data_IF_934656150501
#
_entry.id   IF_934656150501
#
_cell.length_a   1.000
_cell.length_b   1.000
_cell.length_c   1.000
_cell.angle_alpha   90.00
_cell.angle_beta   90.00
_cell.angle_gamma   90.00
#
_symmetry.space_group_name_H-M   'P 1'
#
loop_
_entity.id
_entity.type
_entity.pdbx_description
1 polymer ?
#
# COMPACT_ATOMS: atom_id res chain seq x y z
N UNK A 1 -22.76 10.42 -50.41
CA UNK A 1 -22.88 9.57 -49.38
C UNK A 1 -21.13 8.68 -48.84
N UNK A 2 -20.56 8.46 -49.79
CA UNK A 2 -19.39 7.96 -50.00
C UNK A 2 -17.62 8.62 -48.98
N UNK A 3 -18.08 9.91 -48.77
CA UNK A 3 -17.30 10.38 -47.71
C UNK A 3 -18.03 10.58 -46.38
N UNK A 4 -19.25 10.24 -45.92
CA UNK A 4 -20.09 9.97 -44.97
C UNK A 4 -19.38 8.56 -44.08
N UNK A 5 -19.29 7.43 -45.30
CA UNK A 5 -18.74 6.14 -44.91
C UNK A 5 -16.88 5.99 -44.45
N UNK A 6 -16.45 7.34 -44.90
CA UNK A 6 -15.05 7.23 -44.89
C UNK A 6 -15.02 7.61 -43.70
N UNK A 7 -15.56 9.16 -42.85
CA UNK A 7 -15.78 9.38 -41.96
C UNK A 7 -16.33 8.39 -40.92
N UNK A 8 -16.73 7.59 -40.74
CA UNK A 8 -17.12 6.54 -40.04
C UNK A 8 -16.40 5.33 -39.60
N UNK A 9 -15.68 5.27 -40.77
CA UNK A 9 -14.36 4.11 -40.58
C UNK A 9 -13.14 4.60 -39.99
N UNK A 10 -12.95 5.63 -40.05
CA UNK A 10 -11.91 6.81 -39.17
C UNK A 10 -12.38 6.81 -37.98
N UNK A 11 -13.37 7.25 -37.89
CA UNK A 11 -14.05 7.26 -36.76
C UNK A 11 -14.22 5.70 -35.55
N UNK A 12 -14.83 4.73 -35.80
CA UNK A 12 -14.48 3.28 -35.67
C UNK A 12 -13.11 3.28 -35.47
N UNK A 13 -12.15 3.40 -36.26
CA UNK A 13 -10.62 3.04 -36.34
C UNK A 13 -9.92 3.02 -34.96
N UNK A 14 -10.37 4.82 -34.64
CA UNK A 14 -9.70 5.54 -33.67
C UNK A 14 -10.21 4.92 -32.63
N UNK A 15 -11.50 4.87 -32.19
CA UNK A 15 -12.34 4.22 -31.25
C UNK A 15 -11.46 3.23 -31.01
N UNK A 16 -11.25 2.11 -31.57
CA UNK A 16 -10.88 0.58 -31.66
C UNK A 16 -9.29 0.68 -30.74
N UNK A 17 -8.47 1.85 -31.78
CA UNK A 17 -7.05 1.88 -31.04
C UNK A 17 -7.05 2.74 -29.40
N UNK A 18 -8.56 3.66 -29.46
CA UNK A 18 -8.12 3.89 -27.73
C UNK A 18 -8.66 3.24 -26.86
N UNK A 19 -9.45 1.94 -27.29
CA UNK A 19 -10.04 1.07 -26.62
C UNK A 19 -8.78 0.01 -26.33
N UNK A 20 -7.94 -0.53 -27.26
CA UNK A 20 -7.15 -1.61 -27.12
C UNK A 20 -5.88 -0.71 -25.96
N UNK A 21 -5.72 1.10 -25.90
CA UNK A 21 -4.64 1.74 -25.13
C UNK A 21 -5.07 1.44 -23.89
N UNK A 22 -6.40 1.61 -23.48
CA UNK A 22 -7.00 1.57 -21.96
C UNK A 22 -6.94 -0.32 -21.38
N UNK A 23 -6.44 -1.00 -22.17
CA UNK A 23 -6.11 -2.47 -21.72
C UNK A 23 -4.85 -2.32 -20.96
N UNK A 24 -4.39 -1.61 -21.52
CA UNK A 24 -2.88 -1.53 -20.62
C UNK A 24 -2.31 -0.58 -19.99
N UNK A 25 -3.64 0.44 -18.98
CA UNK A 25 -3.30 0.98 -18.14
C UNK A 25 -3.09 0.37 -16.96
N UNK A 26 -2.13 0.10 -16.30
CA UNK A 26 -1.68 -1.04 -15.77
C UNK A 26 -2.72 -0.83 -14.02
N UNK A 27 -3.26 -1.69 -13.84
CA UNK A 27 -3.93 -2.16 -12.88
C UNK A 27 -3.55 -2.53 -11.49
N UNK A 28 -1.95 -2.03 -11.19
CA UNK A 28 -1.10 -2.40 -10.23
C UNK A 28 -0.43 -1.56 -9.20
N UNK A 29 -1.01 -0.50 -9.73
CA UNK A 29 -0.41 1.06 -9.00
C UNK A 29 -0.65 0.04 -6.94
N UNK A 30 -1.86 0.05 -7.07
CA UNK A 30 -1.76 -1.17 -5.61
C UNK A 30 -1.17 -2.21 -5.41
N UNK A 31 0.00 -2.94 -5.88
CA UNK A 31 0.35 -4.05 -5.51
C UNK A 31 1.33 -3.94 -4.59
N UNK A 32 0.36 -4.30 -3.17
CA UNK A 32 1.45 -4.75 -1.98
C UNK A 32 2.40 -5.48 -2.14
N UNK A 33 3.27 -6.12 -2.32
CA UNK A 33 4.08 -7.39 -2.19
C UNK A 33 4.68 -7.85 -0.90
N UNK A 34 4.19 -7.15 0.20
CA UNK A 34 4.69 -7.59 1.45
C UNK A 34 3.55 -7.10 2.42
N UNK A 35 3.55 -8.08 3.40
CA UNK A 35 2.36 -7.67 4.48
C UNK A 35 2.64 -8.26 6.32
N UNK A 36 2.89 -7.49 6.96
CA UNK A 36 2.81 -7.86 8.41
C UNK A 36 1.12 -7.94 8.82
N UNK A 37 1.69 -9.07 9.32
CA UNK A 37 0.47 -8.98 10.29
C UNK A 37 0.97 -9.01 12.31
N UNK A 38 -0.18 -8.53 12.83
CA UNK A 38 0.24 -8.31 13.89
C UNK A 38 -0.74 -8.75 14.56
N UNK A 39 -1.29 -9.75 15.09
CA UNK A 39 -2.24 -9.95 15.48
C UNK A 39 -3.02 -9.11 17.08
N UNK A 40 -1.78 -8.90 18.10
CA UNK A 40 -2.14 -7.80 19.31
C UNK A 40 -3.36 -6.45 19.02
N UNK A 41 -3.19 -5.86 17.47
CA UNK A 41 -3.81 -4.58 16.88
C UNK A 41 -5.44 -5.24 16.65
N UNK A 42 -5.77 -6.66 15.98
CA UNK A 42 -6.54 -7.13 15.46
C UNK A 42 -7.46 -7.75 17.12
N UNK A 43 -6.90 -8.04 18.16
CA UNK A 43 -7.59 -8.19 19.37
C UNK A 43 -7.01 -6.87 20.35
N UNK A 44 -6.72 -5.69 20.01
CA UNK A 44 -7.15 -4.73 20.51
C UNK A 44 -6.46 -4.63 22.29
N UNK A 45 -5.56 -5.48 22.17
CA UNK A 45 -4.67 -5.76 23.15
C UNK A 45 -3.13 -4.92 23.31
N UNK A 46 -3.44 -3.99 22.17
CA UNK A 46 -1.78 -2.57 22.23
C UNK A 46 -2.80 -1.45 21.69
N UNK A 47 -2.25 -0.21 22.54
CA UNK A 47 -2.64 1.22 21.98
C UNK A 47 -2.08 1.43 20.22
N UNK A 48 -1.27 1.31 20.38
CA UNK A 48 -0.26 2.12 19.45
C UNK A 48 0.43 0.56 18.43
N UNK A 49 0.62 0.66 16.89
CA UNK A 49 1.53 0.14 16.51
C UNK A 49 2.36 0.46 15.27
N UNK A 50 3.86 0.50 15.39
CA UNK A 50 4.74 0.96 14.26
C UNK A 50 5.28 -0.50 13.95
N UNK A 51 5.18 -0.47 12.25
CA UNK A 51 5.89 -1.22 11.21
C UNK A 51 6.86 -0.54 10.71
N UNK A 52 8.09 -0.85 11.00
CA UNK A 52 9.32 -0.11 10.24
C UNK A 52 10.49 -1.12 9.79
N UNK A 53 10.24 -0.90 8.04
CA UNK A 53 11.32 -1.67 7.25
C UNK A 53 12.55 -0.80 6.53
N UNK A 54 13.54 -1.58 6.73
CA UNK A 54 15.01 -1.00 6.33
C UNK A 54 15.65 -1.96 5.46
N UNK A 55 16.25 -0.93 4.49
CA UNK A 55 17.03 -1.60 3.42
C UNK A 55 18.51 -2.64 4.25
N UNK A 56 18.69 -3.17 3.56
CA UNK A 56 20.61 -3.84 3.81
C UNK A 56 21.19 -2.84 4.49
N UNK A 57 21.36 -1.59 3.44
CA UNK A 57 22.24 -0.32 4.22
C UNK A 57 21.76 0.67 5.40
N UNK A 58 20.75 -0.29 5.88
CA UNK A 58 20.40 0.66 6.73
C UNK A 58 19.22 1.64 7.14
N UNK A 59 18.82 1.97 5.64
CA UNK A 59 18.03 2.82 5.91
C UNK A 59 16.35 2.57 5.76
N UNK A 60 15.93 3.04 6.29
CA UNK A 60 14.63 3.11 6.50
C UNK A 60 13.39 3.76 5.02
N UNK A 61 13.04 2.74 4.44
CA UNK A 61 12.23 2.21 3.10
C UNK A 61 11.04 2.29 3.43
N UNK A 62 10.06 1.68 4.49
CA UNK A 62 8.95 1.88 4.52
C UNK A 62 8.51 2.03 5.92
N UNK A 63 7.36 3.14 6.48
CA UNK A 63 7.18 3.24 7.45
C UNK A 63 5.04 2.84 7.55
N UNK A 64 5.28 2.01 9.33
CA UNK A 64 3.08 2.23 8.92
C UNK A 64 3.35 2.68 10.39
N UNK A 65 2.11 3.68 10.62
CA UNK A 65 1.48 3.90 12.06
C UNK A 65 0.45 3.30 12.37
N UNK A 66 -0.45 2.80 12.95
CA UNK A 66 -1.74 2.66 13.39
C UNK A 66 -1.74 2.85 15.11
N UNK A 67 -2.75 3.39 15.32
CA UNK A 67 -3.10 4.25 16.65
C UNK A 67 -4.53 3.75 17.24
N UNK A 68 -5.04 3.70 17.93
CA UNK A 68 -6.63 3.61 18.63
C UNK A 68 -7.19 4.72 18.83
N UNK A 69 -8.08 5.34 17.89
CA UNK A 69 -9.38 4.38 17.53
C UNK A 69 -9.34 3.74 16.20
N UNK A 70 -8.50 3.47 15.72
CA UNK A 70 -7.52 2.22 14.26
C UNK A 70 -8.62 2.50 13.43
N UNK A 71 -9.14 3.96 13.32
CA UNK A 71 -10.54 3.89 12.48
C UNK A 71 -10.66 4.50 11.07
N UNK A 72 -8.93 4.85 10.32
CA UNK A 72 -8.59 5.27 9.78
C UNK A 72 -8.29 4.45 8.22
N UNK A 73 -7.83 3.07 8.64
CA UNK A 73 -7.53 2.05 7.88
C UNK A 73 -8.39 0.42 8.38
N UNK A 74 -9.37 -0.21 7.18
CA UNK A 74 -9.84 -1.17 7.60
C UNK A 74 -8.54 -2.14 8.12
N UNK A 75 -7.65 -2.09 6.95
CA UNK A 75 -6.84 -3.34 6.99
C UNK A 75 -5.42 -3.05 8.08
N UNK A 76 -5.53 -1.68 8.91
CA UNK A 76 -4.66 -1.57 9.90
C UNK A 76 -5.66 -1.89 11.13
N UNK A 77 -6.87 -1.89 10.99
CA UNK A 77 -7.92 -2.36 12.48
C UNK A 77 -8.15 -3.98 12.18
N UNK A 78 -8.03 -4.06 11.18
CA UNK A 78 -7.47 -5.80 10.97
C UNK A 78 -5.74 -6.70 11.33
N UNK A 79 -4.84 -5.45 11.82
CA UNK A 79 -3.27 -5.75 11.93
C UNK A 79 -2.75 -6.28 10.83
N UNK A 80 -3.33 -5.62 9.85
CA UNK A 80 -2.35 -5.94 8.41
C UNK A 80 -1.65 -4.50 7.39
N UNK A 81 -0.31 -4.90 7.96
CA UNK A 81 0.47 -3.54 7.84
C UNK A 81 1.00 -3.74 6.70
N UNK A 82 0.63 -3.08 5.15
CA UNK A 82 0.77 -3.30 3.86
C UNK A 82 1.91 -2.47 3.51
N UNK A 83 2.96 -3.13 2.60
CA UNK A 83 3.81 -2.77 1.99
C UNK A 83 4.55 -2.98 0.80
N UNK A 84 5.33 -2.29 -0.18
CA UNK A 84 5.12 -1.97 -1.44
C UNK A 84 7.24 -2.29 -1.72
N UNK A 85 7.68 -3.13 -1.79
CA UNK A 85 9.24 -3.26 -1.50
C UNK A 85 9.78 -3.72 -2.49
N UNK A 86 10.84 -3.49 -3.57
CA UNK A 86 11.20 -3.72 -4.47
C UNK A 86 12.31 -5.34 -3.92
N UNK A 87 12.44 -6.38 -4.96
CA UNK A 87 13.22 -7.30 -4.37
C UNK A 87 14.49 -7.00 -3.57
N UNK A 88 15.10 -7.70 -2.71
CA UNK A 88 16.05 -6.99 -1.97
C UNK A 88 15.41 -8.01 -0.37
N UNK A 89 17.00 -7.80 0.53
CA UNK A 89 16.57 -8.03 1.80
C UNK A 89 16.15 -7.07 2.43
N UNK A 90 15.67 -7.16 3.71
CA UNK A 90 15.37 -6.04 4.21
C UNK A 90 15.11 -6.58 6.05
N UNK A 91 14.79 -5.60 6.98
CA UNK A 91 14.58 -5.84 8.35
C UNK A 91 13.64 -5.21 8.63
N UNK A 92 12.56 -6.29 8.99
CA UNK A 92 11.49 -5.55 9.92
C UNK A 92 11.20 -5.57 11.20
N UNK A 93 11.07 -4.45 11.48
CA UNK A 93 10.87 -4.23 13.23
C UNK A 93 8.79 -3.95 13.31
N UNK A 94 8.83 -4.40 14.24
CA UNK A 94 7.41 -4.04 14.96
C UNK A 94 7.31 -3.33 16.34
N UNK A 95 7.25 -2.59 16.55
CA UNK A 95 6.94 -2.07 18.30
C UNK A 95 5.43 -1.58 18.35
N UNK A 96 5.19 -2.10 19.81
CA UNK A 96 3.80 -1.65 20.04
C UNK A 96 3.66 -1.03 21.53
N UNK A 97 2.63 -0.15 21.56
CA UNK A 97 2.01 0.73 23.31
C UNK A 97 3.79 1.80 23.60
N UNK A 98 4.39 2.39 22.43
CA UNK A 98 5.77 3.47 21.88
C UNK A 98 5.35 4.66 22.85
N UNK A 99 4.20 4.98 23.28
CA UNK A 99 3.68 5.92 23.47
C UNK A 99 3.42 6.63 25.13
N UNK A 100 3.66 5.06 25.57
CA UNK A 100 3.41 5.30 26.73
C UNK A 100 4.52 4.78 27.39
N UNK A 101 5.58 5.01 26.86
CA UNK A 101 7.08 5.22 27.63
C UNK A 101 7.45 6.32 28.15
N UNK A 102 7.96 6.51 29.63
CA UNK A 102 8.84 7.45 30.37
C UNK A 102 9.87 6.89 31.03
N UNK A 103 11.05 7.86 30.66
CA UNK A 103 12.21 7.50 31.21
C UNK A 103 12.33 8.81 32.21
N UNK A 104 12.97 8.03 33.62
CA UNK A 104 13.12 8.93 34.34
C UNK A 104 14.54 8.13 34.86
N UNK A 105 15.48 9.17 35.14
CA UNK A 105 17.04 8.77 35.62
C UNK A 105 17.05 8.56 37.47
N UNK A 106 17.26 7.35 37.42
CA UNK A 106 17.43 7.34 38.28
C UNK A 106 18.84 7.54 39.56
#
# INVERSE_FOLDING_TARGET
>A
MRKNRLLIVLFTGVAVLLSLASCTYDYFEDETNYQVFVPEVLNKTVSDCRVLVYNDAGTLVGARYATSPWDKDPRMEAGLFSFRLTPGEYKVYCYTNTDSLTFVDG
#
